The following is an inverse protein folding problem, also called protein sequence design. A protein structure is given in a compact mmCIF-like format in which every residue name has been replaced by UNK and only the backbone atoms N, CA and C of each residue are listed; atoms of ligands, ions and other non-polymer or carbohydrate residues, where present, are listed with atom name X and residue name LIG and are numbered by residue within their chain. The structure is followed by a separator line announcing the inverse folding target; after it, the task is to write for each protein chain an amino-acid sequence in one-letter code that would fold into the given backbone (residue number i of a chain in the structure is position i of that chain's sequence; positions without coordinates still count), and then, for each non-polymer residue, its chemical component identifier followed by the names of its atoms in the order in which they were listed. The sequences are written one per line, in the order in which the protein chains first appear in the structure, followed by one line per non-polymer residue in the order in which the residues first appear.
data_IF_849053779362
#
_entry.id   IF_849053779362
#
_cell.length_a   1.000
_cell.length_b   1.000
_cell.length_c   1.000
_cell.angle_alpha   90.00
_cell.angle_beta   90.00
_cell.angle_gamma   90.00
#
_symmetry.space_group_name_H-M   'P 1'
#
loop_
_entity.id
_entity.type
_entity.pdbx_description
1 polymer ?
#
# COMPACT_ATOMS: atom_id res chain seq x y z
N UNK A 1 39.95 27.68 -5.35
CA UNK A 1 39.56 27.09 -6.78
C UNK A 1 38.57 25.90 -6.33
N UNK A 2 37.64 25.85 -6.52
CA UNK A 2 36.54 24.86 -6.65
C UNK A 2 36.65 23.38 -6.50
N UNK A 3 36.27 22.54 -6.00
CA UNK A 3 34.97 21.61 -5.92
C UNK A 3 33.99 21.20 -5.01
N UNK A 4 33.09 21.04 -4.90
CA UNK A 4 32.19 20.36 -3.78
C UNK A 4 32.25 18.29 -3.90
N UNK A 5 31.51 18.11 -3.19
CA UNK A 5 31.41 16.67 -3.26
C UNK A 5 30.64 15.64 -3.88
N UNK A 6 30.92 14.76 -4.84
CA UNK A 6 30.01 14.18 -5.92
C UNK A 6 28.97 13.68 -4.70
N UNK A 7 27.51 14.27 -5.51
CA UNK A 7 26.31 13.59 -4.65
C UNK A 7 26.20 11.78 -5.35
N UNK A 8 25.42 11.55 -4.28
CA UNK A 8 24.73 9.99 -4.10
C UNK A 8 23.95 10.21 -5.68
N UNK A 9 24.10 10.44 -6.51
CA UNK A 9 22.89 10.01 -7.41
C UNK A 9 22.24 8.54 -7.87
N UNK A 10 20.91 8.87 -7.81
CA UNK A 10 19.80 7.86 -7.97
C UNK A 10 20.39 6.75 -8.44
N UNK A 11 20.41 5.41 -8.24
CA UNK A 11 20.52 4.37 -8.91
C UNK A 11 19.48 2.92 -7.84
N UNK A 12 18.03 3.37 -7.75
CA UNK A 12 17.26 2.30 -7.05
C UNK A 12 16.18 2.21 -8.45
N UNK A 13 16.28 2.63 -9.34
CA UNK A 13 15.22 1.62 -10.54
C UNK A 13 15.29 0.56 -11.32
N UNK A 14 14.54 0.06 -9.94
CA UNK A 14 13.87 -1.34 -10.85
C UNK A 14 13.91 -1.37 -12.15
N UNK A 15 14.85 -2.16 -13.12
CA UNK A 15 14.94 -2.69 -13.91
C UNK A 15 13.44 -2.92 -14.24
N UNK A 16 12.63 -2.00 -15.60
CA UNK A 16 11.41 -2.72 -16.11
C UNK A 16 11.39 -3.78 -16.71
N UNK A 17 11.10 -4.90 -16.26
CA UNK A 17 11.28 -6.11 -17.32
C UNK A 17 10.66 -5.92 -18.32
N UNK A 18 11.39 -6.49 -19.47
CA UNK A 18 10.86 -6.00 -21.12
C UNK A 18 9.86 -7.08 -21.09
N UNK A 19 8.54 -6.71 -21.49
CA UNK A 19 7.62 -7.71 -22.20
C UNK A 19 6.26 -7.14 -21.51
N UNK A 20 5.38 -7.20 -21.68
CA UNK A 20 4.06 -6.77 -21.23
C UNK A 20 3.37 -5.96 -22.02
N UNK A 21 2.66 -5.86 -23.18
CA UNK A 21 1.48 -4.64 -23.71
C UNK A 21 0.62 -4.91 -22.07
N UNK A 22 0.29 -4.10 -21.77
CA UNK A 22 -0.46 -3.45 -21.09
C UNK A 22 -1.82 -4.39 -21.22
N UNK A 23 -2.47 -5.34 -20.25
CA UNK A 23 -3.12 -6.38 -20.08
C UNK A 23 -4.51 -5.73 -19.88
N UNK A 24 -5.34 -5.01 -20.94
CA UNK A 24 -6.82 -4.67 -20.75
C UNK A 24 -7.67 -5.87 -19.89
N UNK A 25 -8.53 -4.79 -18.81
CA UNK A 25 -9.45 -5.95 -18.34
C UNK A 25 -10.51 -6.54 -19.30
N UNK A 26 -10.41 -7.69 -19.15
CA UNK A 26 -11.75 -7.81 -20.16
C UNK A 26 -13.06 -7.65 -19.92
N UNK A 27 -13.95 -7.13 -18.91
CA UNK A 27 -15.65 -6.33 -18.92
C UNK A 27 -15.26 -4.55 -19.00
N UNK A 28 -13.70 -4.12 -18.90
CA UNK A 28 -14.05 -2.75 -18.87
C UNK A 28 -12.72 -2.28 -20.04
N UNK A 29 -11.85 -2.76 -20.85
CA UNK A 29 -10.56 -2.42 -21.66
C UNK A 29 -9.87 -1.33 -20.60
N UNK A 30 -10.00 -1.63 -19.49
CA UNK A 30 -8.67 -0.69 -18.38
C UNK A 30 -7.64 -1.36 -18.34
N UNK A 31 -6.51 -1.08 -18.29
CA UNK A 31 -5.39 -1.67 -17.73
C UNK A 31 -5.37 -2.34 -16.35
N UNK A 32 -5.04 -3.61 -16.16
CA UNK A 32 -5.09 -4.09 -14.79
C UNK A 32 -3.26 -3.49 -14.44
N UNK A 33 -3.29 -3.38 -13.47
CA UNK A 33 -2.48 -3.70 -12.07
C UNK A 33 -1.84 -4.87 -11.90
N UNK A 34 -0.58 -5.64 -12.00
CA UNK A 34 -0.13 -7.01 -11.53
C UNK A 34 0.00 -7.11 -9.99
N UNK A 35 -0.45 -8.31 -9.54
CA UNK A 35 -0.64 -8.91 -8.36
C UNK A 35 -0.24 -10.08 -8.29
N UNK A 36 0.49 -10.29 -6.74
CA UNK A 36 1.21 -12.01 -6.95
C UNK A 36 0.02 -12.66 -7.04
N UNK A 37 0.13 -13.71 -7.63
CA UNK A 37 -0.56 -15.30 -7.34
C UNK A 37 -0.81 -15.61 -5.95
N UNK A 38 -0.22 -15.31 -5.00
CA UNK A 38 -0.21 -16.03 -3.61
C UNK A 38 -1.03 -15.25 -2.80
N UNK A 39 -1.52 -13.56 -3.10
CA UNK A 39 -1.71 -13.19 -2.70
C UNK A 39 -3.44 -13.07 -3.42
N UNK A 40 -3.65 -13.38 -4.38
CA UNK A 40 -5.22 -13.73 -4.84
C UNK A 40 -5.91 -14.82 -4.61
N UNK A 41 -4.93 -16.41 -4.59
CA UNK A 41 -5.09 -17.45 -3.68
C UNK A 41 -5.31 -17.43 -2.20
N UNK A 42 -4.76 -16.52 -1.34
CA UNK A 42 -5.34 -16.37 -0.08
C UNK A 42 -6.51 -15.38 0.15
N UNK A 43 -7.10 -14.85 -1.03
CA UNK A 43 -8.11 -13.73 -1.15
C UNK A 43 -9.37 -14.21 -1.30
N UNK A 44 -9.41 -15.69 -2.17
CA UNK A 44 -10.23 -16.09 -3.17
C UNK A 44 -11.18 -16.73 -2.04
N UNK A 45 -12.72 -17.19 -1.95
CA UNK A 45 -12.91 -17.89 -1.36
C UNK A 45 -12.96 -19.00 -1.77
N UNK A 46 -13.02 -20.34 -0.75
CA UNK A 46 -12.40 -21.48 -0.81
C UNK A 46 -13.54 -22.17 -1.90
N UNK A 47 -12.56 -23.30 -2.45
CA UNK A 47 -13.10 -23.56 -3.51
C UNK A 47 -12.99 -23.29 -5.13
N UNK A 48 -12.18 -21.75 -4.74
CA UNK A 48 -12.30 -21.34 -6.18
C UNK A 48 -10.57 -21.62 -6.43
N UNK A 49 -10.24 -21.90 -7.87
CA UNK A 49 -8.85 -22.14 -8.13
C UNK A 49 -7.96 -21.03 -8.86
N UNK A 50 -6.87 -20.53 -8.22
CA UNK A 50 -6.01 -19.42 -9.01
C UNK A 50 -4.71 -20.31 -8.99
N UNK A 51 -4.78 -20.94 -10.03
CA UNK A 51 -3.03 -21.63 -10.51
C UNK A 51 -2.28 -20.86 -11.01
N UNK A 52 -2.43 -19.67 -11.58
CA UNK A 52 -1.27 -18.96 -11.93
C UNK A 52 -0.51 -17.92 -10.87
N UNK A 53 0.74 -17.69 -11.06
CA UNK A 53 1.79 -16.96 -10.37
C UNK A 53 1.69 -15.40 -10.04
N UNK A 54 0.93 -14.94 -10.94
CA UNK A 54 0.29 -13.47 -11.29
C UNK A 54 -0.95 -13.62 -11.80
N UNK A 55 -1.83 -12.44 -11.25
CA UNK A 55 -3.11 -11.91 -11.80
C UNK A 55 -2.57 -10.11 -12.13
N UNK A 56 -3.72 -10.25 -12.53
CA UNK A 56 -4.27 -8.37 -12.51
C UNK A 56 -5.57 -8.46 -12.32
N UNK A 57 -5.37 -7.01 -11.53
CA UNK A 57 -6.34 -6.25 -10.52
C UNK A 57 -7.06 -5.34 -11.59
N UNK A 58 -8.20 -5.12 -11.63
CA UNK A 58 -9.03 -3.76 -11.89
C UNK A 58 -9.30 -2.71 -11.27
N UNK A 59 -9.07 -1.80 -11.64
CA UNK A 59 -9.05 -0.49 -10.74
C UNK A 59 -10.51 0.31 -10.77
N UNK A 60 -10.94 -0.05 -11.52
CA UNK A 60 -12.16 0.50 -12.14
C UNK A 60 -13.10 0.41 -11.05
N UNK A 61 -13.98 1.43 -10.49
CA UNK A 61 -15.10 1.21 -9.43
C UNK A 61 -16.07 0.32 -9.86
N UNK A 62 -16.89 0.89 -10.57
CA UNK A 62 -17.86 -0.21 -11.41
C UNK A 62 -17.46 -0.80 -12.07
N UNK A 63 -16.50 -1.43 -12.32
CA UNK A 63 -16.28 -2.80 -12.91
C UNK A 63 -16.08 -3.85 -12.21
N UNK A 64 -17.09 -4.85 -12.36
CA UNK A 64 -17.81 -5.97 -11.64
C UNK A 64 -15.81 -7.15 -11.30
N UNK A 65 -15.24 -6.67 -12.44
CA UNK A 65 -13.95 -7.55 -12.02
C UNK A 65 -13.21 -6.99 -10.44
N UNK A 66 -12.72 -8.10 -10.44
CA UNK A 66 -11.65 -7.58 -9.17
C UNK A 66 -10.39 -8.16 -10.16
N UNK A 67 -9.78 -9.39 -10.12
CA UNK A 67 -8.86 -10.00 -10.61
C UNK A 67 -8.98 -10.53 -11.75
N UNK A 68 -8.83 -10.58 -13.12
CA UNK A 68 -8.32 -11.34 -14.12
C UNK A 68 -6.30 -11.87 -14.51
N UNK A 69 -6.53 -13.31 -14.98
CA UNK A 69 -5.53 -13.64 -15.84
C UNK A 69 -5.84 -13.31 -17.14
N UNK A 70 -4.79 -13.07 -17.88
CA UNK A 70 -4.87 -13.10 -19.60
C UNK A 70 -4.75 -14.48 -20.40
N UNK A 71 -4.59 -15.88 -19.57
CA UNK A 71 -5.12 -16.91 -20.28
C UNK A 71 -6.75 -17.07 -19.78
N UNK A 72 -7.46 -16.13 -19.17
CA UNK A 72 -9.10 -16.39 -19.28
C UNK A 72 -9.77 -16.22 -17.95
N UNK A 73 -8.96 -16.75 -17.12
CA UNK A 73 -9.28 -16.28 -15.45
C UNK A 73 -10.10 -15.24 -14.99
N UNK A 74 -11.03 -14.76 -14.47
CA UNK A 74 -11.76 -13.99 -13.62
C UNK A 74 -12.11 -14.00 -12.68
N UNK A 75 -11.98 -13.23 -11.72
CA UNK A 75 -13.10 -13.42 -10.72
C UNK A 75 -13.82 -12.22 -10.13
N UNK A 76 -14.76 -11.32 -9.40
CA UNK A 76 -15.43 -10.83 -9.45
C UNK A 76 -15.47 -10.87 -7.75
N UNK A 77 -15.96 -9.49 -7.52
CA UNK A 77 -16.34 -8.93 -5.68
C UNK A 77 -17.21 -10.00 -5.18
N UNK A 78 -17.55 -10.71 -5.41
CA UNK A 78 -18.69 -12.36 -5.20
C UNK A 78 -17.45 -13.11 -4.60
N UNK A 79 -15.96 -13.38 -5.56
CA UNK A 79 -15.11 -14.70 -5.54
C UNK A 79 -14.34 -13.91 -4.06
N UNK A 80 -14.16 -12.84 -4.03
CA UNK A 80 -12.99 -12.83 -2.84
C UNK A 80 -13.56 -12.84 -1.60
N UNK A 81 -12.90 -12.77 -0.49
CA UNK A 81 -13.27 -13.02 1.15
C UNK A 81 -13.51 -11.46 1.55
N UNK A 82 -12.76 -10.37 0.97
CA UNK A 82 -12.87 -8.76 1.73
C UNK A 82 -13.54 -8.07 0.65
N UNK A 83 -14.17 -7.12 0.73
CA UNK A 83 -14.68 -6.18 0.12
C UNK A 83 -13.42 -5.11 -0.66
N UNK A 84 -12.99 -5.40 -1.89
CA UNK A 84 -12.17 -4.28 -2.47
C UNK A 84 -12.46 -2.50 -2.05
N UNK A 85 -11.67 -2.08 -1.44
CA UNK A 85 -11.66 -1.02 -1.07
C UNK A 85 -11.89 -0.06 -2.19
N UNK A 86 -12.01 0.34 -3.46
CA UNK A 86 -11.63 0.88 -4.26
C UNK A 86 -12.69 0.54 -5.27
N UNK A 87 -13.93 -0.18 -5.19
CA UNK A 87 -15.05 -1.07 -5.82
C UNK A 87 -16.12 -0.34 -5.21
N UNK A 88 -17.15 -0.25 -6.52
CA UNK A 88 -17.82 0.54 -6.23
C UNK A 88 -19.17 -0.20 -5.29
N UNK A 89 -19.64 0.17 -3.85
CA UNK A 89 -19.96 -0.85 -3.11
C UNK A 89 -19.66 -1.93 -2.06
N UNK A 90 -18.44 -1.16 -1.83
CA UNK A 90 -17.43 -2.02 -1.15
C UNK A 90 -18.19 -1.44 0.50
N UNK A 91 -18.34 -2.25 1.32
CA UNK A 91 -18.60 -2.31 2.21
C UNK A 91 -17.94 -2.80 3.97
N UNK A 92 -17.32 -3.03 4.40
CA UNK A 92 -16.50 -1.75 4.69
C UNK A 92 -15.56 -1.00 4.03
N UNK A 93 -15.48 0.03 3.64
CA UNK A 93 -14.27 0.59 3.21
C UNK A 93 -12.94 0.51 3.70
N UNK A 94 -11.98 -0.30 3.83
CA UNK A 94 -11.14 -0.57 4.52
C UNK A 94 -9.61 0.84 4.11
N UNK A 95 -9.16 0.94 5.03
CA UNK A 95 -7.89 1.53 5.63
C UNK A 95 -6.75 0.37 5.39
N UNK A 96 -6.67 -0.08 6.24
CA UNK A 96 -5.99 -1.11 6.51
C UNK A 96 -6.41 -2.79 6.54
N UNK A 97 -6.40 -3.62 5.90
CA UNK A 97 -6.49 -4.81 6.15
C UNK A 97 -6.04 -5.72 7.14
N UNK A 98 -4.73 -5.40 7.20
CA UNK A 98 -3.87 -6.46 8.21
C UNK A 98 -4.62 -6.25 9.77
N UNK A 99 -5.14 -4.53 9.86
CA UNK A 99 -5.71 -4.21 11.23
C UNK A 99 -7.10 -4.18 11.06
N UNK A 100 -7.42 -4.57 10.47
CA UNK A 100 -9.51 -4.30 10.11
C UNK A 100 -9.64 -2.64 10.23
N UNK A 101 -8.84 -1.91 10.01
CA UNK A 101 -9.22 -0.67 10.18
C UNK A 101 -9.88 0.05 8.78
N UNK A 102 -10.71 0.80 9.19
CA UNK A 102 -12.04 1.17 7.87
C UNK A 102 -11.65 2.84 7.92
N UNK A 103 -11.54 3.34 6.29
CA UNK A 103 -11.66 4.82 6.33
C UNK A 103 -12.49 6.04 7.16
N UNK A 104 -13.66 5.63 7.71
CA UNK A 104 -14.13 6.26 8.26
C UNK A 104 -13.81 6.10 10.45
N UNK A 105 -12.72 5.21 10.62
CA UNK A 105 -12.13 5.23 11.48
C UNK A 105 -10.87 5.88 11.84
N UNK A 106 -10.05 5.96 10.10
CA UNK A 106 -9.13 6.83 9.98
C UNK A 106 -9.45 8.26 10.00
N UNK A 107 -10.67 8.68 9.68
CA UNK A 107 -10.93 10.58 9.94
C UNK A 107 -11.44 10.76 10.65
N UNK A 108 -12.47 10.02 11.75
CA UNK A 108 -12.71 10.06 13.08
C UNK A 108 -10.94 10.46 13.77
N UNK A 109 -10.19 9.85 13.96
CA UNK A 109 -8.95 9.55 14.56
C UNK A 109 -7.99 11.08 13.96
N UNK A 110 -8.29 11.37 12.96
CA UNK A 110 -7.41 12.41 12.37
C UNK A 110 -8.27 13.68 12.80
N UNK A 111 -9.59 13.74 12.58
CA UNK A 111 -10.53 14.89 13.55
C UNK A 111 -10.23 15.11 14.69
N UNK A 112 -10.05 13.97 15.54
CA UNK A 112 -9.84 14.16 17.27
C UNK A 112 -8.24 14.35 17.56
N UNK A 113 -7.64 13.79 16.34
CA UNK A 113 -6.02 13.90 17.31
C UNK A 113 -5.12 15.48 16.21
N UNK A 114 -5.53 15.59 15.36
CA UNK A 114 -4.76 15.88 14.24
C UNK A 114 -3.46 15.20 13.55
N UNK A 115 -3.26 14.44 13.73
CA UNK A 115 -2.61 13.26 13.51
C UNK A 115 -2.83 12.66 12.06
N UNK A 116 -1.64 12.72 11.30
CA UNK A 116 -1.67 12.30 9.70
C UNK A 116 -0.62 11.18 9.43
N UNK A 117 0.33 10.86 10.24
CA UNK A 117 0.95 9.62 10.46
C UNK A 117 0.16 8.52 10.16
N UNK A 118 0.77 7.85 9.02
CA UNK A 118 -0.13 6.37 8.88
C UNK A 118 -0.03 5.59 10.07
N UNK A 119 1.57 5.12 10.39
CA UNK A 119 1.92 4.56 11.56
C UNK A 119 1.29 4.95 13.06
N UNK A 120 1.36 6.23 13.12
CA UNK A 120 0.84 6.64 14.59
C UNK A 120 -0.82 6.54 14.17
N UNK A 121 -1.43 6.69 13.32
CA UNK A 121 -2.92 6.61 13.28
C UNK A 121 -3.36 5.26 13.50
N UNK A 122 -3.01 4.04 12.91
CA UNK A 122 -2.84 2.92 12.92
C UNK A 122 -2.60 2.51 14.60
N UNK A 123 -1.41 3.27 14.96
CA UNK A 123 -1.14 2.44 16.61
C UNK A 123 -2.28 3.44 17.59
N UNK A 124 -3.03 4.58 16.98
CA UNK A 124 -3.85 5.24 18.13
C UNK A 124 -5.14 4.39 17.68
N UNK A 125 -5.41 4.37 16.64
CA UNK A 125 -6.69 3.15 16.31
C UNK A 125 -6.68 1.79 16.61
N UNK A 126 -5.36 1.48 16.88
CA UNK A 126 -4.96 -0.31 17.34
C UNK A 126 -4.37 -0.92 18.69
N UNK A 127 -4.10 0.89 19.29
CA UNK A 127 -3.11 0.47 20.73
C UNK A 127 -2.13 0.07 20.10
N UNK A 128 -1.52 -0.33 19.19
CA UNK A 128 0.19 -0.79 18.84
C UNK A 128 0.09 -0.87 17.16
N UNK A 129 1.00 -1.19 16.71
CA UNK A 129 1.95 -1.39 15.98
C UNK A 129 1.34 -2.40 15.16
N UNK A 130 0.50 -2.77 14.09
CA UNK A 130 -0.42 -4.44 14.15
C UNK A 130 0.98 -5.09 13.28
N UNK A 131 1.05 -6.95 13.13
CA UNK A 131 1.83 -7.33 12.72
C UNK A 131 0.99 -6.85 11.04
N UNK A 132 2.08 -6.90 9.98
CA UNK A 132 1.21 -6.59 8.93
C UNK A 132 1.96 -7.76 7.94
N UNK A 133 0.52 -8.12 7.30
CA UNK A 133 0.84 -9.50 6.43
C UNK A 133 -0.06 -8.76 4.80
N UNK A 134 0.42 -7.92 4.66
CA UNK A 134 0.02 -7.26 3.67
C UNK A 134 -0.48 -8.06 2.04
N UNK A 135 0.99 -9.13 1.70
CA UNK A 135 0.61 -9.75 1.11
C UNK A 135 -0.93 -10.80 1.05
N UNK A 136 -1.22 -11.46 1.95
CA UNK A 136 -1.98 -12.19 1.98
C UNK A 136 -3.19 -11.31 2.63
N UNK A 137 -3.29 -10.42 3.15
CA UNK A 137 -4.54 -9.56 3.08
C UNK A 137 -5.05 -8.32 2.68
N UNK A 138 -4.22 -7.69 1.77
CA UNK A 138 -4.53 -6.66 1.11
C UNK A 138 -4.97 -7.17 -0.63
N UNK A 139 -5.77 -6.73 -1.10
CA UNK A 139 -6.40 -7.09 -2.54
C UNK A 139 -5.01 -6.58 -3.39
N UNK A 140 -4.15 -5.84 -2.97
CA UNK A 140 -3.41 -5.44 -4.42
C UNK A 140 -1.99 -5.44 -3.45
N UNK A 141 -2.02 -6.98 -2.47
CA UNK A 141 -0.46 -7.38 -2.49
C UNK A 141 0.10 -6.27 -1.39
N UNK A 142 0.10 -5.21 -1.01
CA UNK A 142 1.35 -4.13 -1.11
C UNK A 142 0.55 -3.56 0.05
N UNK A 143 1.16 -2.95 1.08
CA UNK A 143 1.22 -2.09 2.00
C UNK A 143 0.06 -1.12 1.78
N UNK A 144 -0.80 -1.09 2.98
CA UNK A 144 -1.69 -0.47 3.26
C UNK A 144 -2.14 0.92 3.11
N UNK A 145 -1.18 1.43 3.72
CA UNK A 145 -0.42 3.12 3.68
C UNK A 145 -0.96 3.75 2.02
N UNK A 146 -0.79 3.21 0.84
CA UNK A 146 -1.17 3.47 0.02
C UNK A 146 -2.92 3.31 -0.45
N UNK A 147 -3.59 2.67 0.41
CA UNK A 147 -4.71 2.64 0.05
C UNK A 147 -5.88 3.41 0.24
N UNK A 148 -7.06 3.76 1.10
CA UNK A 148 -8.08 4.93 1.72
C UNK A 148 -7.31 5.60 2.38
N UNK A 149 -6.48 5.61 2.80
CA UNK A 149 -5.89 6.72 3.32
C UNK A 149 -6.07 8.27 2.92
N UNK A 150 -5.42 8.29 1.51
CA UNK A 150 -5.09 9.58 0.81
C UNK A 150 -7.18 10.27 0.68
N UNK A 151 -7.78 9.44 0.51
CA UNK A 151 -9.29 9.74 0.69
C UNK A 151 -9.73 10.38 2.21
N UNK A 152 -9.47 9.47 3.10
CA UNK A 152 -9.85 9.88 4.34
C UNK A 152 -9.03 10.72 5.27
N UNK A 153 -7.39 11.12 4.16
CA UNK A 153 -6.78 12.20 4.62
C UNK A 153 -7.67 13.77 3.69
N UNK A 154 -8.10 13.51 2.77
CA UNK A 154 -8.93 13.89 2.47
C UNK A 154 -9.96 14.88 2.31
N UNK A 155 -10.95 13.90 3.27
CA UNK A 155 -12.14 14.06 3.65
C UNK A 155 -12.25 14.58 4.97
N UNK A 156 -10.99 14.73 5.99
CA UNK A 156 -10.77 15.02 7.57
C UNK A 156 -10.58 16.58 7.24
N UNK A 157 -11.37 16.98 8.43
CA UNK A 157 -11.33 18.85 8.44
C UNK A 157 -9.44 19.04 9.10
N UNK A 158 -8.71 18.45 9.73
CA UNK A 158 -7.49 18.64 9.78
C UNK A 158 -6.67 18.91 8.57
N UNK A 159 -5.91 20.05 8.80
CA UNK A 159 -4.79 20.97 7.84
C UNK A 159 -3.67 19.53 8.21
N UNK A 160 -3.01 18.85 7.63
CA UNK A 160 -1.87 17.81 8.08
C UNK A 160 -0.85 18.51 8.79
N UNK A 161 -0.38 18.39 10.23
CA UNK A 161 0.27 18.93 10.76
C UNK A 161 1.59 18.46 10.76
N UNK A 162 2.57 18.95 10.38
CA UNK A 162 3.86 19.26 9.46
C UNK A 162 4.52 18.22 10.67
N UNK A 163 5.39 17.48 10.17
CA UNK A 163 6.44 16.36 10.49
C UNK A 163 7.60 16.95 11.34
N UNK A 164 7.37 17.18 12.29
CA UNK A 164 8.70 18.03 12.97
C UNK A 164 9.73 16.96 13.14
N UNK A 165 10.83 17.27 12.12
CA UNK A 165 11.85 17.01 11.74
C UNK A 165 12.82 17.29 13.10
N UNK A 166 13.51 15.63 13.81
CA UNK A 166 14.27 15.80 14.72
C UNK A 166 15.22 16.67 14.74
N UNK A 167 15.30 17.36 15.47
CA UNK A 167 16.53 18.27 16.06
C UNK A 167 18.05 17.55 16.17
N UNK A 168 18.02 16.43 16.72
CA UNK A 168 18.86 15.31 16.83
C UNK A 168 19.80 15.19 15.72
N UNK A 169 21.27 15.69 15.79
CA UNK A 169 22.18 15.50 14.35
C UNK A 169 22.07 14.03 14.07
N UNK A 170 22.10 12.99 15.36
CA UNK A 170 22.06 11.79 14.77
C UNK A 170 20.99 10.93 14.19
N UNK A 171 19.69 11.44 14.05
CA UNK A 171 18.54 11.01 13.60
C UNK A 171 18.73 10.64 12.11
N UNK A 172 18.22 9.60 11.72
CA UNK A 172 18.40 8.96 10.38
C UNK A 172 19.50 8.43 9.92
N UNK A 173 20.71 8.25 11.17
CA UNK A 173 22.09 7.69 10.95
C UNK A 173 22.15 6.08 11.35
N UNK A 174 22.78 5.40 10.97
CA UNK A 174 22.85 3.95 11.40
C UNK A 174 23.87 3.73 12.20
N UNK A 175 23.74 2.95 12.95
CA UNK A 175 25.13 2.64 13.94
C UNK A 175 26.06 2.70 13.28
N UNK A 176 26.37 2.02 12.41
CA UNK A 176 27.51 1.88 11.25
C UNK A 176 28.22 3.19 11.04
N UNK A 177 27.52 4.02 10.40
CA UNK A 177 27.92 5.23 10.63
C UNK A 177 28.17 6.19 11.39
N UNK A 178 27.73 5.70 12.46
CA UNK A 178 27.70 6.64 13.90
C UNK A 178 29.09 5.83 14.09
N UNK A 179 29.21 4.66 14.13
CA UNK A 179 30.63 4.06 14.52
C UNK A 179 31.93 4.33 13.52
N UNK A 180 31.76 4.57 12.64
CA UNK A 180 32.69 5.51 11.39
C UNK A 180 33.05 6.87 11.87
N UNK A 181 31.80 7.96 12.57
CA UNK A 181 32.30 9.14 12.61
C UNK A 181 33.05 9.05 13.84
N UNK A 182 32.66 8.13 15.25
CA UNK A 182 33.48 8.08 15.71
C UNK A 182 35.02 7.31 15.88
N UNK A 183 35.31 6.31 14.60
CA UNK A 183 36.91 6.17 14.91
C UNK A 183 37.56 7.03 14.04
N UNK A 184 37.37 8.09 13.26
CA UNK A 184 37.48 9.21 12.35
C UNK A 184 37.80 10.23 13.35
N UNK A 185 37.72 10.61 14.17
CA UNK A 185 37.33 11.57 15.71
C UNK A 185 38.54 11.42 16.52
N UNK A 186 39.05 9.82 16.72
CA UNK A 186 40.27 9.78 17.44
C UNK A 186 41.63 8.46 16.48
#
# INVERSE_FOLDING_TARGET
MNKQPGGCGAACCAKALPGGDSIACPLCGKTGEIVPGHTVRKLLKPGIAAPGDRYLICRTPGCAAVYFHPKGALFKQEDVLVPVYFKAGAEPVYACYCAGVTKARVVAAINKTGVTRWAVIIKELTGAVPKCNCGEKNPLGQCCSGNAYAAAMAESSAKPVPVKRSRDPLHGLTLKTILTYMVKLH
#
